data_IF_736033623541
#
_entry.id   IF_736033623541
#
_cell.length_a   1.000
_cell.length_b   1.000
_cell.length_c   1.000
_cell.angle_alpha   90.00
_cell.angle_beta   90.00
_cell.angle_gamma   90.00
#
_symmetry.space_group_name_H-M   'P 1'
#
loop_
_entity.id
_entity.type
_entity.pdbx_description
1 polymer ?
#
# COMPACT_ATOMS: atom_id res chain seq x y z
N UNK A 1 -7.99 7.55 -5.08
CA UNK A 1 -8.66 6.63 -4.83
C UNK A 1 -8.72 5.13 -6.17
N UNK A 2 -8.82 5.86 -7.16
CA UNK A 2 -8.97 5.05 -8.35
C UNK A 2 -8.01 4.48 -8.54
N UNK A 3 -6.96 4.37 -8.26
CA UNK A 3 -5.65 3.30 -8.53
C UNK A 3 -5.65 2.54 -7.28
N UNK A 4 -6.57 2.46 -6.11
CA UNK A 4 -5.84 1.38 -5.41
C UNK A 4 -7.23 0.65 -5.80
N UNK A 5 -8.79 0.95 -6.33
CA UNK A 5 -9.29 0.55 -6.03
C UNK A 5 -9.37 -0.31 -7.69
N UNK A 6 -8.73 -0.01 -8.84
CA UNK A 6 -9.34 0.07 -10.10
C UNK A 6 -10.44 0.09 -10.37
N UNK A 7 -11.00 1.53 -9.80
CA UNK A 7 -12.94 1.94 -10.25
C UNK A 7 -12.39 3.76 -10.81
N UNK A 8 -13.62 3.49 -11.40
CA UNK A 8 -13.57 5.69 -11.73
C UNK A 8 -14.19 6.58 -10.39
N UNK A 9 -13.89 7.51 -10.89
CA UNK A 9 -14.59 8.71 -9.75
C UNK A 9 -15.46 8.78 -9.38
N UNK A 10 -16.72 8.08 -10.30
CA UNK A 10 -17.83 7.94 -10.65
C UNK A 10 -18.44 7.27 -11.02
N UNK A 11 -19.73 6.35 -10.79
CA UNK A 11 -19.77 5.52 -11.24
C UNK A 11 -21.40 5.14 -10.79
N UNK A 12 -22.20 4.26 -11.41
CA UNK A 12 -23.91 4.88 -10.79
C UNK A 12 -24.00 3.89 -10.09
N UNK A 13 -23.34 2.87 -9.56
CA UNK A 13 -23.47 2.07 -8.04
C UNK A 13 -23.03 2.85 -6.73
N UNK A 14 -22.26 4.04 -7.06
CA UNK A 14 -22.26 4.87 -5.96
C UNK A 14 -23.53 5.72 -5.62
N UNK A 15 -24.59 5.89 -6.29
CA UNK A 15 -25.77 6.42 -6.30
C UNK A 15 -25.36 8.11 -6.34
N UNK A 16 -26.29 8.39 -7.26
CA UNK A 16 -26.45 10.03 -7.36
C UNK A 16 -25.46 11.16 -6.69
N UNK A 17 -25.03 11.75 -7.21
CA UNK A 17 -24.18 12.96 -6.24
C UNK A 17 -22.93 12.27 -5.38
N UNK A 18 -22.63 11.17 -5.33
CA UNK A 18 -21.46 10.10 -4.66
C UNK A 18 -20.30 10.18 -5.53
N UNK A 19 -19.23 10.53 -4.76
CA UNK A 19 -17.64 9.77 -5.68
C UNK A 19 -17.85 8.45 -4.94
N UNK A 20 -16.45 7.85 -5.83
CA UNK A 20 -16.02 6.73 -5.20
C UNK A 20 -15.18 6.82 -3.49
N UNK A 21 -15.14 8.45 -3.48
CA UNK A 21 -14.75 8.58 -1.76
C UNK A 21 -15.90 8.10 -0.92
N UNK A 22 -17.04 8.52 -1.14
CA UNK A 22 -18.11 8.14 -0.05
C UNK A 22 -18.73 6.97 -0.35
N UNK A 23 -18.51 6.04 -1.27
CA UNK A 23 -18.52 4.68 -1.27
C UNK A 23 -17.42 4.21 -0.65
N UNK A 24 -15.96 4.49 -0.69
CA UNK A 24 -15.29 3.87 0.30
C UNK A 24 -15.64 4.01 1.71
N UNK A 25 -15.35 5.41 1.96
CA UNK A 25 -15.91 5.36 3.61
C UNK A 25 -17.01 5.03 3.89
N UNK A 26 -18.46 4.70 2.72
CA UNK A 26 -19.77 3.76 3.47
C UNK A 26 -19.30 2.16 3.43
N UNK A 27 -18.46 1.72 2.65
CA UNK A 27 -17.71 0.53 2.60
C UNK A 27 -16.77 0.05 3.97
N UNK A 28 -15.81 1.31 4.06
CA UNK A 28 -15.11 1.38 5.40
C UNK A 28 -15.72 1.05 6.72
N UNK A 29 -16.45 1.66 6.87
CA UNK A 29 -17.38 2.24 7.85
C UNK A 29 -18.52 1.60 8.26
N UNK A 30 -19.21 0.83 7.48
CA UNK A 30 -20.07 -0.25 7.45
C UNK A 30 -19.67 -1.66 7.66
N UNK A 31 -18.56 -2.04 8.06
CA UNK A 31 -18.31 -3.73 7.94
C UNK A 31 -17.73 -3.38 9.14
N UNK A 32 -17.99 -4.10 9.93
CA UNK A 32 -17.51 -4.76 11.10
C UNK A 32 -16.98 -6.17 10.68
N UNK A 33 -15.76 -6.06 10.58
CA UNK A 33 -15.16 -7.38 10.50
C UNK A 33 -14.08 -6.93 8.90
N UNK A 34 -14.52 -5.95 8.04
CA UNK A 34 -13.19 -5.76 6.97
C UNK A 34 -13.87 -5.57 5.84
N UNK A 35 -14.41 -4.67 5.18
CA UNK A 35 -15.07 -4.52 3.87
C UNK A 35 -14.08 -3.21 3.39
N UNK A 36 -13.09 -2.83 4.14
CA UNK A 36 -11.78 -2.23 3.20
C UNK A 36 -11.27 -2.96 2.61
N UNK A 37 -10.76 -3.98 2.53
CA UNK A 37 -10.10 -5.07 1.43
C UNK A 37 -11.06 -5.36 -0.08
N UNK A 38 -12.62 -5.55 0.28
CA UNK A 38 -13.68 -5.13 -1.05
C UNK A 38 -13.33 -3.96 -1.97
N UNK A 39 -13.00 -3.13 -1.37
CA UNK A 39 -12.19 -1.55 -2.02
C UNK A 39 -10.70 -2.06 -2.80
N UNK A 40 -10.05 -2.90 -3.21
CA UNK A 40 -9.06 -2.95 -3.14
C UNK A 40 -9.22 -3.48 -4.79
N UNK A 41 -8.26 -3.40 -5.46
CA UNK A 41 -8.46 -3.39 -6.73
C UNK A 41 -8.13 -5.33 -6.68
N UNK A 42 -9.03 -5.90 -7.07
CA UNK A 42 -8.20 -7.74 -7.09
C UNK A 42 -7.42 -7.90 -8.09
N UNK A 43 -7.26 -7.05 -9.78
CA UNK A 43 -6.32 -7.08 -10.46
C UNK A 43 -4.89 -6.74 -10.04
N UNK A 44 -4.61 -5.91 -9.41
CA UNK A 44 -3.38 -5.47 -8.74
C UNK A 44 -2.79 -6.34 -7.59
N UNK A 45 -2.78 -7.39 -7.85
CA UNK A 45 -2.07 -8.56 -6.64
C UNK A 45 -2.88 -8.76 -5.99
N UNK A 46 -3.93 -7.83 -5.42
CA UNK A 46 -4.45 -8.02 -3.89
C UNK A 46 -4.69 -9.59 -3.49
N UNK A 47 -4.38 -10.83 -3.92
CA UNK A 47 -4.45 -12.03 -3.40
C UNK A 47 -3.26 -12.04 -2.75
N UNK A 48 -1.84 -11.56 -3.31
CA UNK A 48 -0.55 -11.97 -2.48
C UNK A 48 -0.73 -10.85 -0.83
N UNK A 49 -0.54 -11.39 -0.10
CA UNK A 49 -0.81 -11.12 1.75
C UNK A 49 0.04 -9.92 1.62
N UNK A 50 1.35 -9.68 1.63
CA UNK A 50 2.23 -8.68 1.30
C UNK A 50 1.83 -7.52 0.68
N UNK A 51 1.41 -7.85 -0.73
CA UNK A 51 0.94 -6.79 -1.59
C UNK A 51 -0.64 -6.13 -0.92
N UNK A 52 -1.10 -6.97 -0.30
CA UNK A 52 -2.71 -6.75 0.50
C UNK A 52 -2.24 -5.39 1.28
N UNK A 53 -1.71 -6.08 2.23
CA UNK A 53 -1.18 -4.67 3.36
C UNK A 53 -0.36 -3.39 2.78
N UNK A 54 0.59 -3.85 2.04
CA UNK A 54 0.85 -2.42 1.12
C UNK A 54 -0.77 -1.40 0.67
N UNK A 55 -1.30 -1.94 -0.58
CA UNK A 55 -2.69 -1.61 -0.60
C UNK A 55 -3.47 -0.89 0.22
N UNK A 56 -3.32 -1.75 1.52
CA UNK A 56 -3.98 -0.95 2.51
C UNK A 56 -3.21 -0.03 3.01
N UNK A 57 -2.63 -0.33 3.33
CA UNK A 57 -1.86 1.62 3.73
C UNK A 57 -1.62 2.61 2.95
N UNK A 58 -1.59 2.32 1.37
CA UNK A 58 -2.17 2.85 0.32
C UNK A 58 -3.81 3.93 0.60
N UNK A 59 -4.32 3.11 0.88
CA UNK A 59 -5.92 3.27 1.19
C UNK A 59 -6.32 4.33 2.04
N UNK A 60 -5.37 3.63 3.33
CA UNK A 60 -5.42 4.72 4.67
C UNK A 60 -4.62 6.23 4.37
N UNK A 61 -4.01 6.12 3.83
CA UNK A 61 -3.17 7.65 3.03
C UNK A 61 -4.47 7.95 2.38
N UNK A 62 -4.96 7.84 1.68
CA UNK A 62 -6.13 8.34 0.41
C UNK A 62 -7.49 8.97 1.15
N UNK A 63 -7.61 7.80 2.22
CA UNK A 63 -8.48 8.76 3.27
C UNK A 63 -8.29 9.58 3.87
N UNK A 64 -7.30 9.92 4.40
CA UNK A 64 -6.36 11.01 4.94
C UNK A 64 -6.40 12.04 4.35
N UNK A 65 -6.09 12.15 2.95
CA UNK A 65 -5.82 12.86 1.81
C UNK A 65 -7.42 13.77 1.09
N UNK A 66 -8.15 12.56 1.36
CA UNK A 66 -9.75 13.06 1.35
C UNK A 66 -10.70 12.96 2.84
N UNK A 67 -9.86 13.80 3.35
CA UNK A 67 -10.60 14.40 4.95
C UNK A 67 -11.60 15.17 4.82
N UNK A 68 -12.91 15.17 5.21
CA UNK A 68 -13.69 16.40 5.41
C UNK A 68 -13.82 17.10 5.92
N UNK A 69 -12.68 17.26 7.12
CA UNK A 69 -12.05 18.32 7.39
C UNK A 69 -10.73 18.65 6.77
N UNK A 70 -10.78 19.52 6.01
CA UNK A 70 -9.58 20.04 5.80
C UNK A 70 -8.21 20.31 6.35
N UNK A 71 -8.54 20.33 8.45
CA UNK A 71 -6.91 20.61 8.75
C UNK A 71 -6.37 19.39 8.76
N UNK A 72 -7.57 18.09 9.00
CA UNK A 72 -6.93 16.94 8.90
C UNK A 72 -6.11 16.22 7.27
N UNK A 73 -6.14 16.99 6.43
CA UNK A 73 -5.59 16.71 4.91
C UNK A 73 -4.49 16.50 4.94
N UNK A 74 -3.05 15.80 5.39
CA UNK A 74 -1.80 16.40 5.31
C UNK A 74 -1.20 17.01 4.26
N UNK A 75 0.00 17.85 4.47
CA UNK A 75 0.41 18.29 3.42
C UNK A 75 1.19 17.05 2.44
N UNK A 76 1.56 17.65 1.11
CA UNK A 76 1.62 16.64 0.17
C UNK A 76 3.10 16.10 0.63
N UNK A 77 3.87 16.94 0.94
CA UNK A 77 5.38 16.41 1.74
C UNK A 77 5.01 15.30 2.37
N UNK A 78 4.11 15.47 3.54
CA UNK A 78 3.62 14.52 4.54
C UNK A 78 3.48 13.02 3.60
N UNK A 79 2.36 13.29 3.03
CA UNK A 79 2.25 12.20 1.61
C UNK A 79 2.88 11.68 1.12
N UNK A 80 4.63 12.27 0.54
CA UNK A 80 5.38 11.40 0.11
C UNK A 80 6.30 10.77 1.06
N UNK A 81 6.26 11.18 2.38
CA UNK A 81 6.61 10.49 3.56
C UNK A 81 6.09 8.91 4.09
N UNK A 82 4.96 9.11 3.72
CA UNK A 82 3.85 8.19 4.42
C UNK A 82 4.10 7.38 3.01
N UNK A 83 4.02 7.78 2.03
CA UNK A 83 3.96 6.42 0.87
C UNK A 83 5.13 5.99 0.72
N UNK A 84 6.38 6.72 1.12
CA UNK A 84 7.67 5.93 1.13
C UNK A 84 7.85 4.78 1.95
N UNK A 85 7.00 5.11 3.23
CA UNK A 85 7.28 4.11 4.28
C UNK A 85 6.22 3.08 4.31
N UNK A 86 5.25 2.99 2.96
CA UNK A 86 4.16 1.95 2.65
C UNK A 86 4.66 1.07 1.83
N UNK A 87 5.74 1.60 0.87
CA UNK A 87 6.64 0.88 0.03
C UNK A 87 7.43 -0.04 0.68
N UNK A 88 7.41 -1.21 0.59
CA UNK A 88 8.79 -1.69 1.06
C UNK A 88 9.40 -1.53 -0.29
N UNK A 89 11.07 -1.42 0.56
CA UNK A 89 12.05 -1.59 -0.45
C UNK A 89 12.32 -2.48 -1.17
N UNK A 90 11.28 -3.04 -2.24
CA UNK A 90 11.65 -4.13 -2.77
C UNK A 90 13.02 -4.12 -3.21
N UNK A 91 13.83 -3.25 -3.95
CA UNK A 91 15.54 -2.67 -4.16
C UNK A 91 15.94 -3.28 -3.02
N UNK A 92 15.75 -2.87 -1.72
CA UNK A 92 16.79 -2.79 -0.65
C UNK A 92 16.66 -4.64 -0.45
N UNK A 93 15.40 -5.67 -0.70
CA UNK A 93 15.18 -6.54 0.01
C UNK A 93 15.97 -7.58 -1.21
N UNK A 94 16.33 -7.29 -2.65
CA UNK A 94 16.61 -7.56 -3.50
C UNK A 94 18.15 -7.68 -2.82
N UNK A 95 18.82 -6.07 -2.83
CA UNK A 95 20.10 -6.41 -2.82
C UNK A 95 20.49 -6.87 -1.01
N UNK A 96 19.96 -7.31 -0.18
CA UNK A 96 19.81 -7.77 1.07
C UNK A 96 19.95 -9.31 0.96
N UNK A 97 19.30 -9.97 0.25
CA UNK A 97 19.68 -11.71 -0.32
C UNK A 97 20.99 -11.61 -1.20
N UNK A 98 21.41 -10.75 -1.87
CA UNK A 98 22.92 -10.99 -2.69
C UNK A 98 23.70 -10.82 -1.82
N UNK A 99 23.73 -10.22 -0.43
CA UNK A 99 25.29 -9.92 0.19
C UNK A 99 24.87 -11.26 1.62
N UNK A 100 24.03 -12.01 1.50
CA UNK A 100 24.49 -13.36 1.74
C UNK A 100 24.78 -14.12 1.47
N UNK A 101 24.37 -14.54 0.27
CA UNK A 101 25.32 -15.50 -0.66
C UNK A 101 26.99 -15.25 -0.89
N UNK A 102 27.59 -13.73 -0.26
CA UNK A 102 28.90 -13.74 -1.17
C UNK A 102 29.68 -13.75 0.44
N UNK A 103 28.90 -14.15 1.86
CA UNK A 103 29.41 -14.05 3.05
C UNK A 103 29.84 -15.52 3.36
N UNK A 104 30.20 -16.73 2.69
CA UNK A 104 30.69 -18.19 3.05
C UNK A 104 31.87 -18.13 2.30
N UNK A 105 32.65 -17.65 1.89
CA UNK A 105 33.65 -17.94 0.92
C UNK A 105 35.28 -18.23 1.55
N UNK A 106 35.15 -17.38 2.63
CA UNK A 106 36.46 -16.70 3.34
C UNK A 106 36.99 -17.13 4.94
N UNK A 107 37.38 -18.73 4.88
CA UNK A 107 38.67 -19.41 4.99
C UNK A 107 39.10 -19.97 4.96
N UNK A 108 40.22 -20.45 4.61
CA UNK A 108 41.72 -21.27 5.08
C UNK A 108 43.05 -21.04 4.24
N UNK A 109 43.54 -19.87 5.10
CA UNK A 109 45.01 -20.03 4.18
C UNK A 109 45.48 -21.17 5.37
N UNK A 110 46.01 -21.85 4.91
CA UNK A 110 47.80 -22.14 6.14
C UNK A 110 48.68 -23.40 5.29
N UNK A 111 49.61 -23.03 4.80
CA UNK A 111 51.17 -23.98 4.99
C UNK A 111 50.60 -25.25 4.58
N UNK A 112 51.58 -25.38 3.19
CA UNK A 112 52.93 -25.77 3.66
C UNK A 112 54.14 -25.94 2.89
N UNK A 113 55.17 -25.37 2.93
CA UNK A 113 56.72 -25.32 2.81
C UNK A 113 56.92 -26.85 2.24
#
# INVERSE_FOLDING_TARGET
>A
MEMVSGRRSVEAEYGEGNSIVDWVRGKTVRAEGGGAWEVLDQSAGAGCKDVREEMMMVLRIALLCTSRNPKDRPSMRDVLSMLREAMPNRKEAAIAEQQQQQGLGGSASRLQQ
#
